data_IF_107501069050
#
_entry.id   IF_107501069050
#
_cell.length_a   1.000
_cell.length_b   1.000
_cell.length_c   1.000
_cell.angle_alpha   90.00
_cell.angle_beta   90.00
_cell.angle_gamma   90.00
#
_symmetry.space_group_name_H-M   'P 1'
#
loop_
_entity.id
_entity.type
_entity.pdbx_description
1 polymer ?
#
# COMPACT_ATOMS: atom_id res chain seq x y z
N UNK A 1 -11.26 7.11 20.61
CA UNK A 1 -10.84 6.83 19.24
C UNK A 1 -11.05 5.37 18.72
N UNK A 2 -12.02 5.38 17.61
CA UNK A 2 -12.09 3.88 17.30
C UNK A 2 -11.29 3.51 16.22
N UNK A 3 -11.25 1.98 16.15
CA UNK A 3 -10.17 1.08 15.69
C UNK A 3 -10.06 2.02 13.70
N UNK A 4 -10.85 2.59 13.63
CA UNK A 4 -10.62 3.14 11.89
C UNK A 4 -9.98 4.60 12.12
N UNK A 5 -10.04 4.86 13.36
CA UNK A 5 -9.25 6.58 13.15
C UNK A 5 -8.03 6.37 13.39
N UNK A 6 -7.46 5.11 14.08
CA UNK A 6 -6.25 4.65 14.54
C UNK A 6 -5.51 4.32 12.92
N UNK A 7 -6.41 3.35 12.28
CA UNK A 7 -5.38 2.79 10.94
C UNK A 7 -6.08 4.27 10.06
N UNK A 8 -6.15 4.93 9.83
CA UNK A 8 -6.49 6.13 8.94
C UNK A 8 -5.20 7.04 9.40
N UNK A 9 -5.01 7.23 10.60
CA UNK A 9 -4.02 8.16 11.23
C UNK A 9 -2.70 6.91 10.57
N UNK A 10 -2.54 6.15 10.77
CA UNK A 10 -1.12 5.50 10.44
C UNK A 10 -0.90 5.74 9.15
N UNK A 11 -2.01 5.13 8.13
CA UNK A 11 -1.71 5.28 6.52
C UNK A 11 -1.41 6.77 6.61
N UNK A 12 -2.12 7.49 6.87
CA UNK A 12 -1.43 8.85 6.43
C UNK A 12 -0.30 9.25 6.97
N UNK A 13 0.64 9.11 8.09
CA UNK A 13 1.85 8.81 8.74
C UNK A 13 2.70 7.87 7.81
N UNK A 14 2.60 6.84 7.31
CA UNK A 14 3.54 6.15 6.43
C UNK A 14 3.60 6.84 5.24
N UNK A 15 2.33 7.14 4.41
CA UNK A 15 2.82 8.31 2.96
C UNK A 15 3.22 9.58 3.59
N UNK A 16 3.42 10.42 4.13
CA UNK A 16 4.00 11.18 4.69
C UNK A 16 5.42 10.99 4.67
N UNK A 17 5.84 9.78 5.24
CA UNK A 17 6.90 9.81 5.98
C UNK A 17 7.48 9.20 4.39
N UNK A 18 6.48 8.71 3.56
CA UNK A 18 7.47 8.04 2.62
C UNK A 18 7.57 9.48 1.01
N UNK A 19 6.64 10.24 1.35
CA UNK A 19 6.81 11.60 0.44
C UNK A 19 7.63 11.95 0.96
N UNK A 20 7.87 12.72 2.27
CA UNK A 20 9.29 13.19 2.25
C UNK A 20 10.67 12.12 1.88
N UNK A 21 10.59 11.03 2.21
CA UNK A 21 12.38 10.32 2.24
C UNK A 21 12.19 10.41 0.42
N UNK A 22 11.51 10.82 -0.18
CA UNK A 22 11.30 10.70 -1.92
C UNK A 22 12.21 12.06 -2.23
N UNK A 23 12.33 13.31 -1.43
CA UNK A 23 12.74 14.24 -1.79
C UNK A 23 14.06 14.38 -1.40
N UNK A 24 14.55 13.14 -0.72
CA UNK A 24 16.22 13.27 -0.25
C UNK A 24 16.79 12.52 -1.15
N UNK A 25 16.52 11.76 -2.35
CA UNK A 25 16.84 10.78 -3.39
C UNK A 25 18.19 10.02 -2.96
N UNK A 26 18.15 9.04 -1.66
CA UNK A 26 19.44 8.27 -0.93
C UNK A 26 19.28 7.27 -1.49
N UNK A 27 18.86 6.65 -2.63
CA UNK A 27 18.90 4.79 -3.03
C UNK A 27 17.86 3.95 -1.61
N UNK A 28 16.87 5.02 -1.53
CA UNK A 28 16.01 3.69 -0.35
C UNK A 28 14.61 3.73 -1.05
N UNK A 29 14.73 3.57 -2.46
CA UNK A 29 13.44 2.90 -2.84
C UNK A 29 12.43 1.73 -2.32
N UNK A 30 13.32 0.75 -2.42
CA UNK A 30 12.51 -0.17 -1.37
C UNK A 30 12.02 0.15 0.11
N UNK A 31 12.62 0.76 0.56
CA UNK A 31 11.82 1.69 2.17
C UNK A 31 10.82 2.63 1.83
N UNK A 32 10.80 3.20 0.90
CA UNK A 32 9.98 3.88 0.64
C UNK A 32 8.80 3.62 -0.23
N UNK A 33 8.89 2.27 -0.80
CA UNK A 33 8.12 1.72 -1.56
C UNK A 33 7.20 0.86 -0.38
N UNK A 34 7.91 -0.03 0.90
CA UNK A 34 7.70 -0.59 1.96
C UNK A 34 6.74 0.80 2.69
N UNK A 35 6.64 1.63 2.98
CA UNK A 35 6.09 2.62 3.73
C UNK A 35 4.69 3.23 3.04
N UNK A 36 5.12 3.22 1.02
CA UNK A 36 4.17 3.37 0.64
C UNK A 36 2.57 1.47 0.59
N UNK A 37 3.15 0.80 0.52
CA UNK A 37 2.17 -0.38 0.96
C UNK A 37 1.78 -0.18 1.83
N UNK A 38 2.73 -0.18 3.17
CA UNK A 38 1.86 -0.23 4.20
C UNK A 38 1.15 0.87 4.72
N UNK A 39 1.10 2.07 4.17
CA UNK A 39 -0.14 3.00 3.88
C UNK A 39 -0.89 2.75 3.53
N UNK A 40 -1.84 1.70 2.60
CA UNK A 40 -2.35 1.22 1.42
C UNK A 40 -3.29 0.33 2.59
N UNK A 41 -1.83 -0.85 2.77
CA UNK A 41 -2.65 -1.62 4.26
C UNK A 41 -2.69 -1.15 5.42
N UNK A 42 -3.05 -0.49 6.02
CA UNK A 42 -3.69 0.65 7.12
C UNK A 42 -4.54 1.14 6.38
N UNK A 43 -4.78 1.74 5.51
CA UNK A 43 -6.70 2.40 5.04
C UNK A 43 -7.06 1.37 4.74
N UNK A 44 -7.04 0.21 3.63
CA UNK A 44 -8.25 -1.08 3.86
C UNK A 44 -8.13 -1.96 4.88
N UNK A 45 -7.58 -1.69 6.03
CA UNK A 45 -7.80 -2.19 7.29
C UNK A 45 -8.87 -0.56 8.15
N UNK A 46 -8.45 0.16 7.77
CA UNK A 46 -9.50 1.20 8.41
C UNK A 46 -11.07 1.12 7.69
N UNK A 47 -11.04 0.50 6.31
CA UNK A 47 -12.36 0.53 5.81
C UNK A 47 -13.03 -0.75 5.96
N UNK A 48 -12.05 -1.71 6.42
CA UNK A 48 -12.78 -3.54 6.67
C UNK A 48 -13.21 -3.54 8.29
N UNK A 49 -12.55 -2.54 9.36
CA UNK A 49 -13.35 -2.36 10.80
C UNK A 49 -14.06 -1.04 10.47
N UNK A 50 -14.24 -0.40 9.73
CA UNK A 50 -15.74 0.72 9.20
C UNK A 50 -16.80 -0.34 8.77
N UNK A 51 -16.67 -0.97 8.05
CA UNK A 51 -17.94 -1.39 7.84
C UNK A 51 -17.57 -3.44 8.99
N UNK A 52 -17.32 -2.90 10.05
CA UNK A 52 -17.37 -4.02 11.30
C UNK A 52 -16.75 -5.64 10.80
N UNK A 53 -16.09 -5.92 10.13
CA UNK A 53 -15.32 -6.87 9.90
C UNK A 53 -14.46 -7.17 10.41
N UNK A 54 -13.86 -8.73 10.76
CA UNK A 54 -12.39 -8.57 11.68
C UNK A 54 -11.36 -8.80 10.47
N UNK A 55 -10.59 -8.00 10.81
CA UNK A 55 -8.87 -7.76 9.94
C UNK A 55 -8.05 -8.70 9.34
N UNK A 56 -8.14 -9.47 8.40
CA UNK A 56 -7.05 -10.83 8.18
C UNK A 56 -6.01 -10.73 8.34
N UNK A 57 -5.64 -11.79 9.00
CA UNK A 57 -4.25 -11.32 9.16
C UNK A 57 -2.91 -11.51 7.82
N UNK A 58 -3.42 -12.45 6.47
CA UNK A 58 -2.78 -12.27 5.40
C UNK A 58 -2.81 -11.12 4.62
N UNK A 59 -1.93 -10.54 3.92
CA UNK A 59 -1.89 -9.50 3.33
C UNK A 59 -2.78 -9.10 2.11
N UNK A 60 -2.65 -10.90 1.27
CA UNK A 60 -3.37 -10.64 0.00
C UNK A 60 -5.08 -10.79 0.43
N UNK A 61 -5.14 -11.50 0.96
CA UNK A 61 -6.39 -11.96 1.34
C UNK A 61 -7.34 -10.35 2.15
N UNK A 62 -6.32 -9.54 2.90
CA UNK A 62 -6.88 -8.51 3.19
C UNK A 62 -7.21 -7.26 2.19
N UNK A 63 -5.96 -7.35 1.58
CA UNK A 63 -5.87 -6.11 -0.18
C UNK A 63 -7.08 -6.55 -0.79
N UNK A 64 -7.91 -8.09 -0.98
CA UNK A 64 -8.63 -8.64 -1.49
C UNK A 64 -10.27 -8.35 -1.06
N UNK A 65 -9.96 -8.24 0.17
CA UNK A 65 -11.09 -7.84 1.19
C UNK A 65 -11.52 -6.34 1.26
N UNK A 66 -10.28 -5.52 1.34
CA UNK A 66 -10.60 -4.10 0.85
C UNK A 66 -11.13 -3.55 -0.23
N UNK A 67 -10.69 -4.31 -1.29
CA UNK A 67 -11.00 -3.79 -2.42
C UNK A 67 -12.10 -4.43 -2.65
N UNK A 68 -12.90 -5.73 -2.27
CA UNK A 68 -14.28 -5.95 -2.22
C UNK A 68 -15.05 -4.72 -1.57
N UNK A 69 -14.82 -4.67 -0.57
CA UNK A 69 -15.83 -3.65 0.49
C UNK A 69 -15.71 -2.16 -0.38
N UNK A 70 -14.49 -1.84 -1.18
CA UNK A 70 -14.67 -0.66 -2.02
C UNK A 70 -15.56 -0.38 -2.74
N UNK A 71 -15.68 -1.84 -3.31
CA UNK A 71 -16.75 -1.87 -4.74
C UNK A 71 -17.95 -1.95 -4.05
N UNK A 72 -18.20 -2.10 -3.31
CA UNK A 72 -19.38 -2.64 -2.64
C UNK A 72 -20.05 -1.04 -1.97
N UNK A 73 -19.21 -0.66 -1.39
CA UNK A 73 -19.95 0.65 -0.74
C UNK A 73 -19.50 2.23 -0.96
N UNK A 74 -18.06 2.26 -1.72
CA UNK A 74 -17.62 3.32 -2.21
C UNK A 74 -17.56 3.56 -4.12
N UNK A 75 -18.02 2.79 -4.75
CA UNK A 75 -17.98 2.97 -6.23
C UNK A 75 -18.46 4.20 -6.76
N UNK A 76 -18.77 4.74 -5.54
CA UNK A 76 -19.47 6.52 -6.18
C UNK A 76 -18.39 7.23 -6.17
N UNK A 77 -17.31 6.73 -4.98
CA UNK A 77 -16.59 8.19 -4.55
C UNK A 77 -15.16 7.57 -4.29
N UNK A 78 -14.92 6.47 -4.58
CA UNK A 78 -13.56 6.08 -4.34
C UNK A 78 -13.50 5.35 -6.46
N UNK A 79 -12.12 5.70 -6.51
CA UNK A 79 -11.77 5.33 -7.95
C UNK A 79 -11.41 3.57 -7.61
N UNK A 80 -12.32 2.64 -8.13
CA UNK A 80 -12.21 1.33 -7.92
C UNK A 80 -10.88 0.81 -8.63
N UNK A 81 -10.81 1.38 -10.35
CA UNK A 81 -9.80 1.21 -11.12
C UNK A 81 -8.54 1.33 -10.38
N UNK A 82 -8.31 2.29 -10.24
CA UNK A 82 -7.25 2.58 -9.26
C UNK A 82 -6.65 1.94 -8.39
N UNK A 83 -7.69 1.28 -7.30
CA UNK A 83 -7.71 0.71 -5.93
C UNK A 83 -7.34 -0.52 -6.55
N UNK A 84 -7.96 -1.16 -7.37
CA UNK A 84 -7.87 -2.83 -7.86
C UNK A 84 -6.54 -2.58 -8.65
N UNK A 85 -5.87 -1.77 -9.64
CA UNK A 85 -4.85 -1.66 -10.49
C UNK A 85 -3.15 -1.70 -9.19
N UNK A 86 -3.61 -1.18 -8.17
CA UNK A 86 -2.39 -0.63 -7.10
C UNK A 86 -2.20 -1.99 -6.25
N UNK A 87 -3.71 -2.69 -5.89
CA UNK A 87 -3.14 -3.84 -5.48
C UNK A 87 -2.77 -5.05 -6.30
N UNK A 88 -3.19 -4.99 -7.67
CA UNK A 88 -2.19 -5.61 -8.58
C UNK A 88 -1.02 -5.85 -8.56
N UNK A 89 -0.90 -4.35 -8.46
CA UNK A 89 0.69 -4.33 -8.84
C UNK A 89 1.58 -4.53 -7.23
N UNK A 90 0.73 -4.55 -6.18
CA UNK A 90 1.24 -5.26 -5.11
C UNK A 90 1.17 -6.65 -4.58
N UNK A 91 0.28 -7.38 -5.20
CA UNK A 91 0.21 -9.02 -4.86
C UNK A 91 0.67 -9.89 -6.03
N UNK A 92 0.06 -9.25 -7.00
CA UNK A 92 0.45 -10.06 -8.23
C UNK A 92 1.62 -9.71 -9.01
N UNK A 93 2.16 -8.45 -8.60
CA UNK A 93 3.72 -8.30 -9.22
C UNK A 93 4.76 -8.00 -8.11
N UNK A 94 4.78 -8.85 -6.84
CA UNK A 94 5.56 -9.05 -5.84
C UNK A 94 5.90 -7.92 -5.21
N UNK A 95 5.56 -7.43 -5.24
CA UNK A 95 6.19 -5.70 -5.04
C UNK A 95 6.65 -5.88 -3.12
N UNK A 96 5.86 -6.40 -2.67
CA UNK A 96 5.56 -6.31 -1.38
C UNK A 96 7.37 -7.28 -1.25
N UNK A 97 7.68 -8.48 -1.43
CA UNK A 97 8.21 -9.33 -1.73
C UNK A 97 10.28 -8.29 -2.27
N UNK A 98 10.14 -7.94 -3.44
CA UNK A 98 10.87 -7.00 -4.07
C UNK A 98 11.04 -6.12 -2.48
N UNK A 99 10.32 -5.45 -2.34
CA UNK A 99 10.88 -4.47 -0.96
C UNK A 99 11.50 -5.13 0.57
N UNK A 100 11.43 -6.49 0.96
CA UNK A 100 11.96 -6.84 1.81
C UNK A 100 13.48 -8.14 1.70
N UNK A 101 13.31 -8.59 0.47
CA UNK A 101 14.35 -9.97 0.43
C UNK A 101 14.93 -9.74 -0.67
N UNK A 102 16.03 -10.07 -1.07
CA UNK A 102 16.76 -10.23 -1.93
C UNK A 102 16.16 -10.78 -2.87
N UNK A 103 16.60 -10.72 -4.34
CA UNK A 103 15.97 -12.22 -5.26
C UNK A 103 17.30 -13.06 -5.29
N UNK A 104 16.75 -14.26 -5.22
CA UNK A 104 18.11 -15.53 -5.43
C UNK A 104 18.24 -15.84 -6.96
N UNK A 105 19.48 -16.57 -6.76
CA UNK A 105 19.21 -17.42 -8.28
C UNK A 105 20.39 -18.53 -7.72
N UNK A 106 20.45 -19.49 -7.99
CA UNK A 106 21.19 -20.92 -7.46
C UNK A 106 21.66 -20.59 -5.78
N UNK A 107 20.75 -20.12 -5.11
CA UNK A 107 21.48 -19.77 -3.59
C UNK A 107 22.34 -18.53 -3.01
N UNK A 108 22.71 -17.97 -4.56
CA UNK A 108 23.33 -17.22 -4.29
C UNK A 108 22.18 -15.38 -5.00
N UNK A 109 22.47 -14.73 -3.79
CA UNK A 109 21.69 -13.37 -3.96
C UNK A 109 22.20 -12.81 -5.43
N UNK A 110 21.15 -12.69 -6.69
CA UNK A 110 21.02 -11.72 -7.43
C UNK A 110 21.00 -10.12 -7.41
N UNK A 111 20.15 -9.88 -6.76
CA UNK A 111 19.36 -8.56 -6.31
C UNK A 111 19.41 -8.43 -4.91
N UNK A 112 19.74 -7.09 -4.20
CA UNK A 112 19.35 -6.46 -3.14
C UNK A 112 17.92 -6.03 -3.65
N UNK A 113 16.90 -5.64 -2.04
CA UNK A 113 15.78 -5.03 -2.39
C UNK A 113 15.74 -4.15 -2.92
N UNK A 114 16.81 -2.91 -3.07
CA UNK A 114 16.98 -1.66 -3.58
C UNK A 114 17.23 -1.76 -5.34
N UNK A 115 18.05 -2.44 -5.47
CA UNK A 115 17.90 -3.23 -6.89
C UNK A 115 17.21 -3.98 -7.68
N UNK A 116 15.41 -3.92 -7.16
CA UNK A 116 14.99 -4.91 -7.59
C UNK A 116 13.73 -4.03 -7.70
N UNK A 117 13.75 -2.38 -7.27
CA UNK A 117 12.33 -1.53 -7.58
C UNK A 117 13.27 0.05 -8.14
N UNK A 118 12.76 0.26 -8.47
CA UNK A 118 13.14 1.88 -9.23
C UNK A 118 12.19 2.81 -8.99
N UNK A 119 13.37 4.03 -8.14
CA UNK A 119 12.54 5.34 -7.97
C UNK A 119 11.24 5.86 -8.73
N UNK A 120 11.39 5.81 -9.94
CA UNK A 120 10.14 6.01 -10.86
C UNK A 120 8.58 5.15 -10.24
N UNK A 121 9.08 3.55 -10.06
CA UNK A 121 7.89 2.78 -9.68
C UNK A 121 7.50 3.01 -8.86
N UNK A 122 8.64 3.70 -7.92
CA UNK A 122 8.01 4.04 -6.01
C UNK A 122 7.64 5.47 -5.65
N UNK A 123 7.89 6.45 -7.36
CA UNK A 123 6.70 7.66 -7.34
C UNK A 123 5.56 7.51 -7.77
N UNK A 124 5.15 6.36 -8.70
CA UNK A 124 4.41 6.17 -8.96
C UNK A 124 3.08 5.80 -8.25
N UNK A 125 3.80 4.77 -7.09
CA UNK A 125 2.77 3.83 -6.33
C UNK A 125 2.54 4.99 -4.87
N UNK A 126 3.17 5.52 -4.38
CA UNK A 126 2.98 6.84 -3.72
C UNK A 126 1.95 7.90 -4.10
N UNK A 127 1.77 8.59 -5.50
CA UNK A 127 0.81 8.70 -6.11
C UNK A 127 -0.29 7.96 -6.11
N UNK A 128 -0.40 6.87 -6.69
CA UNK A 128 -1.55 6.11 -6.45
C UNK A 128 -1.91 5.82 -4.77
N UNK A 129 -1.37 5.36 -4.12
CA UNK A 129 -1.86 4.81 -2.69
C UNK A 129 -2.53 6.48 -2.27
N UNK A 130 -1.63 7.43 -2.04
CA UNK A 130 -2.24 8.54 -1.37
C UNK A 130 -3.20 9.43 -2.03
N UNK A 131 -3.61 9.23 -3.39
CA UNK A 131 -4.65 9.68 -3.64
C UNK A 131 -5.88 8.62 -3.04
N UNK A 132 -5.63 7.10 -2.86
CA UNK A 132 -6.84 6.58 -2.89
C UNK A 132 -6.83 6.39 -1.06
N UNK A 133 -5.81 6.81 -0.46
CA UNK A 133 -6.01 7.24 0.99
C UNK A 133 -7.05 8.93 1.28
N UNK A 134 -6.80 9.63 0.37
CA UNK A 134 -7.78 10.93 0.22
C UNK A 134 -8.85 10.42 0.09
N UNK A 135 -9.27 9.74 -0.98
CA UNK A 135 -10.66 9.29 -1.77
C UNK A 135 -11.08 8.46 -0.27
N UNK A 136 -10.09 7.77 0.28
CA UNK A 136 -11.17 6.98 1.44
C UNK A 136 -11.05 7.80 2.62
N UNK A 137 -10.63 8.50 3.17
CA UNK A 137 -10.49 9.54 4.25
C UNK A 137 -11.77 10.02 4.29
N UNK A 138 -11.81 11.00 3.11
CA UNK A 138 -13.25 11.82 2.93
C UNK A 138 -14.44 10.84 2.47
N UNK A 139 -14.51 9.27 2.54
CA UNK A 139 -15.90 8.86 2.44
C UNK A 139 -15.79 7.77 3.79
N UNK A 140 -15.44 7.83 4.66
CA UNK A 140 -15.29 7.19 6.06
C UNK A 140 -15.16 7.28 7.29
#
# INVERSE_FOLDING_TARGET
>A
MRAKDVYTDIAQRYIASAKQLVSDENGMQEVIGFLAYHALESIGSAVIVHFKSSIPVNYETKLNMFLSLCKKHFSRVVNIHLVATTIAKIVNSDYRSRFLYPEYQNAKIRKAPKEQITMIEVRLLIQDVDRIINQIVNAI
#
